data_IF_098764053367
#
_entry.id   IF_098764053367
#
_cell.length_a   1.000
_cell.length_b   1.000
_cell.length_c   1.000
_cell.angle_alpha   90.00
_cell.angle_beta   90.00
_cell.angle_gamma   90.00
#
_symmetry.space_group_name_H-M   'P 1'
#
loop_
_entity.id
_entity.type
_entity.pdbx_description
1 polymer ?
#
# COMPACT_ATOMS: atom_id res chain seq x y z
N UNK A 1 7.93 -12.55 8.78
CA UNK A 1 6.60 -12.03 9.06
C UNK A 1 6.90 -9.84 8.16
N UNK A 2 7.93 -9.72 7.78
CA UNK A 2 8.23 -8.62 6.97
C UNK A 2 8.60 -8.95 5.25
N UNK A 3 8.24 -7.91 4.45
CA UNK A 3 8.77 -8.03 3.01
C UNK A 3 9.64 -6.56 3.10
N UNK A 4 10.16 -6.56 1.79
CA UNK A 4 11.26 -5.54 1.94
C UNK A 4 10.61 -5.04 0.57
N UNK A 5 10.05 -3.37 0.69
CA UNK A 5 10.06 -2.68 -0.52
C UNK A 5 10.96 -1.45 -0.60
N UNK A 6 10.77 -0.90 -1.99
CA UNK A 6 11.78 -0.16 -2.72
C UNK A 6 10.55 1.00 -3.45
N UNK A 7 11.07 2.19 -3.01
CA UNK A 7 9.97 3.12 -4.00
C UNK A 7 11.01 3.92 -4.94
N UNK A 8 10.63 3.77 -6.43
CA UNK A 8 10.98 4.36 -7.35
C UNK A 8 11.62 5.90 -7.61
N UNK A 9 10.64 6.94 -6.43
CA UNK A 9 10.75 8.03 -6.10
C UNK A 9 11.69 8.67 -5.54
N UNK A 10 12.58 9.64 -5.06
CA UNK A 10 13.38 10.42 -4.30
C UNK A 10 12.63 11.30 -3.26
N UNK A 11 12.61 10.64 -1.76
CA UNK A 11 11.97 11.22 -0.69
C UNK A 11 12.44 12.69 -0.43
N UNK A 12 11.26 13.99 -0.21
CA UNK A 12 11.73 15.26 0.29
C UNK A 12 12.62 15.00 1.91
N UNK A 13 11.86 14.16 2.26
CA UNK A 13 11.82 14.06 3.89
C UNK A 13 13.11 14.38 4.37
N UNK A 14 13.39 14.97 5.82
CA UNK A 14 14.22 15.30 6.47
C UNK A 14 14.79 13.89 7.88
N UNK A 15 13.76 13.23 7.88
CA UNK A 15 13.70 12.66 8.64
C UNK A 15 14.85 11.14 7.98
N UNK A 16 15.76 10.62 8.85
CA UNK A 16 17.01 9.82 8.08
C UNK A 16 15.93 8.36 8.44
N UNK A 17 16.18 7.39 6.86
CA UNK A 17 15.49 6.22 6.77
C UNK A 17 16.69 5.99 5.65
N UNK A 18 15.93 5.00 5.14
CA UNK A 18 16.60 3.92 4.25
C UNK A 18 16.33 4.01 2.89
N UNK A 19 15.27 5.21 2.52
CA UNK A 19 15.18 5.67 0.91
C UNK A 19 15.75 7.01 0.43
N UNK A 20 16.04 6.83 -0.96
CA UNK A 20 16.94 7.81 -1.17
C UNK A 20 16.18 9.06 -1.10
N UNK A 21 17.13 10.15 -1.04
CA UNK A 21 16.66 11.42 -0.67
C UNK A 21 17.26 12.53 -1.73
N UNK A 22 16.78 13.61 -2.07
CA UNK A 22 16.60 14.89 -2.41
C UNK A 22 17.80 15.57 -1.98
N UNK A 23 17.71 15.67 -0.75
CA UNK A 23 18.62 16.34 0.36
C UNK A 23 19.71 16.05 0.20
N UNK A 24 21.14 16.96 -0.13
CA UNK A 24 22.60 16.54 -0.06
C UNK A 24 22.71 17.27 1.23
N UNK A 25 23.12 16.29 2.48
CA UNK A 25 23.65 16.91 4.09
C UNK A 25 24.31 15.70 4.31
N UNK A 26 23.94 15.63 5.81
CA UNK A 26 24.88 14.75 6.65
C UNK A 26 24.56 13.18 6.35
N UNK A 27 24.19 12.65 4.96
CA UNK A 27 24.71 11.34 4.90
C UNK A 27 25.80 10.62 4.65
N UNK A 28 25.52 9.55 4.29
CA UNK A 28 27.46 8.82 4.19
C UNK A 28 27.33 8.00 2.74
N UNK A 29 26.69 8.11 1.92
CA UNK A 29 26.84 8.22 0.68
C UNK A 29 27.54 9.09 0.17
N UNK A 30 28.87 9.13 -0.48
CA UNK A 30 29.57 9.96 -1.19
C UNK A 30 28.58 10.46 -2.44
N UNK A 31 27.96 11.25 -2.70
CA UNK A 31 27.40 12.56 -4.31
C UNK A 31 28.41 12.65 -5.15
N UNK A 32 29.22 13.35 -4.33
CA UNK A 32 30.03 14.23 -5.43
C UNK A 32 31.08 15.54 -4.73
N UNK A 33 31.66 16.18 -5.36
CA UNK A 33 31.94 17.61 -5.11
C UNK A 33 31.56 18.48 -5.40
N UNK A 34 31.10 19.93 -4.57
CA UNK A 34 30.03 21.11 -5.06
C UNK A 34 31.48 22.40 -3.93
N UNK A 35 31.67 23.57 -4.51
CA UNK A 35 31.80 24.91 -4.00
C UNK A 35 31.89 24.91 -2.60
N UNK A 36 32.79 25.00 -1.93
CA UNK A 36 32.24 25.51 -0.32
C UNK A 36 31.47 26.80 -0.12
N UNK A 37 30.98 27.67 -1.12
CA UNK A 37 30.30 29.03 -0.80
C UNK A 37 28.84 27.89 -0.99
N UNK A 38 28.64 27.43 -2.26
CA UNK A 38 27.49 26.72 -2.22
C UNK A 38 26.67 25.42 -0.91
N UNK A 39 27.90 24.61 -0.53
CA UNK A 39 27.56 24.22 0.72
C UNK A 39 28.72 24.51 1.94
N UNK A 40 28.19 25.09 2.94
CA UNK A 40 29.36 25.79 3.69
C UNK A 40 29.73 24.81 4.59
N UNK A 41 29.87 23.63 4.84
CA UNK A 41 30.59 22.54 5.69
C UNK A 41 31.64 22.66 5.72
N UNK A 42 32.64 23.17 6.55
CA UNK A 42 34.14 23.00 6.29
C UNK A 42 34.86 21.66 6.88
N UNK A 43 33.72 20.60 7.29
CA UNK A 43 34.17 19.37 8.21
C UNK A 43 34.27 18.57 7.06
N UNK A 44 33.20 18.61 5.84
CA UNK A 44 33.63 17.87 4.65
C UNK A 44 34.62 18.52 3.65
N UNK A 45 35.57 19.60 3.64
CA UNK A 45 36.19 20.06 2.93
C UNK A 45 37.08 18.77 2.57
N UNK A 46 37.27 18.79 0.82
CA UNK A 46 38.02 17.98 0.39
C UNK A 46 39.64 19.07 -0.12
N UNK A 47 40.53 19.09 0.82
CA UNK A 47 41.57 19.72 0.07
C UNK A 47 42.08 19.37 -1.12
N UNK A 48 42.22 17.84 -1.39
CA UNK A 48 43.00 17.84 -2.48
C UNK A 48 42.25 17.55 -3.79
N UNK A 49 40.98 17.46 -4.12
CA UNK A 49 39.85 18.26 -5.08
C UNK A 49 40.25 19.80 -5.06
N UNK A 50 40.02 20.48 -4.00
CA UNK A 50 40.43 22.04 -4.00
C UNK A 50 41.56 22.38 -4.84
N UNK A 51 42.75 21.84 -4.60
CA UNK A 51 44.16 21.68 -4.98
C UNK A 51 43.54 21.65 -6.54
N UNK A 52 43.52 20.73 -6.91
CA UNK A 52 43.09 20.49 -8.23
C UNK A 52 41.93 21.03 -9.08
N UNK A 53 41.45 22.15 -8.60
CA UNK A 53 39.92 23.34 -8.84
C UNK A 53 40.29 23.51 -10.32
N UNK A 54 39.99 23.84 -11.28
CA UNK A 54 40.97 24.56 -12.36
C UNK A 54 40.47 26.14 -11.82
N UNK A 55 38.87 26.78 -11.02
CA UNK A 55 38.57 28.02 -10.55
C UNK A 55 39.03 28.33 -9.35
N UNK A 56 40.14 27.75 -8.82
CA UNK A 56 40.89 27.91 -7.46
C UNK A 56 40.05 27.94 -6.33
N UNK A 57 38.82 27.05 -6.32
CA UNK A 57 37.59 27.29 -5.26
C UNK A 57 38.05 26.06 -4.20
N UNK A 58 37.82 26.75 -3.33
CA UNK A 58 37.04 25.66 -2.05
C UNK A 58 36.22 24.86 -2.10
N UNK A 59 36.77 22.91 -2.27
CA UNK A 59 35.75 22.27 -2.80
C UNK A 59 35.20 21.25 -1.19
N UNK A 60 33.90 20.92 -1.34
CA UNK A 60 33.50 19.80 -0.18
C UNK A 60 32.89 18.91 -1.03
N UNK A 61 33.32 17.51 0.27
CA UNK A 61 32.30 16.11 -0.29
C UNK A 61 30.98 16.61 0.08
N UNK A 62 29.99 16.58 -0.88
CA UNK A 62 28.60 16.13 -0.89
C UNK A 62 28.07 14.83 -0.45
N UNK A 63 27.45 14.14 0.31
CA UNK A 63 26.51 13.32 0.68
C UNK A 63 25.07 13.39 0.42
N UNK A 64 24.60 11.83 -0.16
CA UNK A 64 23.08 11.77 -0.33
C UNK A 64 22.81 11.59 1.30
N UNK A 65 22.04 12.12 1.44
CA UNK A 65 21.03 11.87 2.86
C UNK A 65 20.34 10.50 2.45
N UNK A 66 20.01 9.63 3.14
CA UNK A 66 18.73 8.12 2.92
C UNK A 66 17.26 8.74 3.82
N UNK A 67 16.24 9.31 3.48
CA UNK A 67 15.65 9.29 4.32
C UNK A 67 13.95 8.64 4.69
N UNK A 68 13.50 8.49 5.84
CA UNK A 68 12.12 7.72 5.78
C UNK A 68 10.98 8.16 5.03
N UNK A 69 9.86 7.27 4.14
CA UNK A 69 8.53 8.10 3.43
C UNK A 69 7.61 7.33 4.70
N UNK A 70 6.88 8.45 4.51
CA UNK A 70 5.54 7.95 4.91
C UNK A 70 4.79 6.58 4.41
N UNK A 71 4.20 5.58 5.45
CA UNK A 71 3.63 4.37 4.73
C UNK A 71 2.85 4.35 4.99
N UNK A 72 1.85 4.04 4.39
CA UNK A 72 -0.17 3.98 4.35
C UNK A 72 -0.70 2.92 4.07
N UNK A 73 -1.84 2.23 4.88
CA UNK A 73 -2.58 0.72 4.48
C UNK A 73 -4.22 1.92 4.81
N UNK A 74 -4.12 1.62 3.45
CA UNK A 74 -5.86 1.91 3.65
C UNK A 74 -6.60 0.97 3.48
N UNK A 75 -7.70 0.55 4.49
CA UNK A 75 -8.23 -0.51 4.52
C UNK A 75 -9.89 -0.43 4.39
N UNK A 76 -10.03 -1.57 3.22
CA UNK A 76 -11.76 -1.76 3.29
C UNK A 76 -12.41 -2.61 4.32
N UNK A 77 -13.14 -2.12 4.86
CA UNK A 77 -13.50 -2.87 6.10
C UNK A 77 -15.04 -3.17 5.66
N UNK A 78 -15.96 -3.17 4.49
CA UNK A 78 -16.67 -3.14 3.90
C UNK A 78 -17.66 -5.03 4.31
N UNK A 79 -18.66 -4.88 4.35
CA UNK A 79 -19.43 -6.39 4.62
C UNK A 79 -18.80 -7.55 3.38
N UNK A 80 -18.11 -7.08 2.68
CA UNK A 80 -17.41 -8.02 1.17
C UNK A 80 -16.39 -8.76 1.76
N UNK A 81 -15.48 -8.08 2.53
CA UNK A 81 -14.46 -8.30 3.29
C UNK A 81 -14.79 -9.38 4.23
N UNK A 82 -15.90 -9.51 5.08
CA UNK A 82 -16.04 -10.87 5.75
C UNK A 82 -16.28 -11.91 5.43
N UNK A 83 -16.31 -12.27 3.95
CA UNK A 83 -16.31 -12.97 3.36
C UNK A 83 -15.28 -14.24 3.56
N UNK A 84 -16.14 -15.33 4.06
CA UNK A 84 -14.88 -16.97 4.62
C UNK A 84 -14.98 -17.92 3.85
N UNK A 85 -13.67 -17.68 3.09
CA UNK A 85 -14.19 -19.29 1.71
C UNK A 85 -13.06 -20.19 2.30
N UNK A 86 -12.08 -20.12 1.73
CA UNK A 86 -11.16 -21.08 1.74
C UNK A 86 -9.76 -20.43 2.82
N UNK A 87 -10.15 -18.53 3.02
CA UNK A 87 -9.45 -18.58 4.23
C UNK A 87 -10.62 -17.24 4.21
N UNK A 88 -10.32 -16.13 5.76
CA UNK A 88 -11.04 -15.32 6.05
C UNK A 88 -10.29 -14.35 5.39
N UNK A 89 -10.97 -13.44 4.39
CA UNK A 89 -10.51 -12.32 3.95
C UNK A 89 -9.94 -11.00 4.63
N UNK A 90 -10.77 -11.07 5.71
CA UNK A 90 -10.34 -10.20 7.15
C UNK A 90 -9.37 -10.16 7.52
N UNK A 91 -9.18 -11.97 7.81
CA UNK A 91 -8.30 -11.96 8.74
C UNK A 91 -6.80 -11.85 7.86
N UNK A 92 -7.12 -11.74 6.20
CA UNK A 92 -5.84 -12.03 5.38
C UNK A 92 -5.39 -10.58 5.24
N UNK A 93 -6.52 -9.68 5.47
CA UNK A 93 -6.41 -8.16 5.84
C UNK A 93 -6.08 -7.55 6.83
N UNK A 94 -5.90 -8.53 8.02
CA UNK A 94 -5.30 -8.41 9.20
C UNK A 94 -3.82 -8.69 9.38
N UNK A 95 -3.74 -9.46 8.61
CA UNK A 95 -2.03 -10.22 8.91
C UNK A 95 -1.52 -9.25 7.77
N UNK A 96 -1.85 -8.79 6.48
CA UNK A 96 -1.06 -7.75 5.65
C UNK A 96 -0.86 -6.68 6.16
N UNK A 97 -2.05 -6.19 6.91
CA UNK A 97 -2.05 -4.31 7.48
C UNK A 97 -0.81 -4.87 8.30
N UNK A 98 -0.61 -5.42 9.51
CA UNK A 98 0.54 -6.35 10.78
C UNK A 98 1.96 -5.54 9.90
N UNK A 99 1.86 -6.86 8.72
CA UNK A 99 3.11 -6.97 8.30
C UNK A 99 3.51 -5.90 7.30
N UNK A 100 2.35 -4.92 6.94
CA UNK A 100 2.78 -3.70 6.66
C UNK A 100 3.97 -2.42 7.76
N UNK A 101 2.51 -2.72 8.62
CA UNK A 101 3.51 -1.89 9.96
C UNK A 101 4.76 -2.36 10.26
N UNK A 102 5.40 -3.42 10.47
CA UNK A 102 6.27 -4.13 10.92
C UNK A 102 7.44 -4.20 9.95
N UNK A 103 7.09 -3.87 8.46
CA UNK A 103 8.13 -3.99 7.78
C UNK A 103 8.54 -2.14 7.82
N UNK A 104 7.37 -1.37 8.07
CA UNK A 104 7.80 0.52 7.68
C UNK A 104 8.36 0.11 9.20
N UNK A 105 8.07 -0.53 10.51
CA UNK A 105 9.23 0.18 11.28
C UNK A 105 10.23 -0.40 11.21
N UNK A 106 10.68 -1.86 11.06
CA UNK A 106 11.97 -2.47 10.38
C UNK A 106 12.69 -1.25 9.41
N UNK A 107 12.23 -0.50 8.66
CA UNK A 107 12.70 0.04 7.69
C UNK A 107 12.69 1.67 8.11
N UNK A 108 12.50 1.76 9.32
CA UNK A 108 12.69 3.55 10.11
C UNK A 108 11.75 4.13 9.35
N UNK A 109 10.54 3.88 8.52
CA UNK A 109 9.57 4.38 7.94
C UNK A 109 8.40 4.94 9.33
N UNK A 110 7.98 5.65 9.25
CA UNK A 110 6.70 6.07 10.12
C UNK A 110 5.45 5.44 9.31
N UNK A 111 4.72 4.93 9.92
CA UNK A 111 3.09 4.16 9.43
C UNK A 111 2.01 4.02 9.86
N UNK A 112 1.17 4.45 9.50
CA UNK A 112 -0.28 5.08 9.22
C UNK A 112 -1.32 3.77 9.06
N UNK A 113 -2.74 4.07 9.58
CA UNK A 113 -3.74 2.87 8.63
C UNK A 113 -4.63 3.60 8.99
N UNK A 114 -5.58 3.79 8.26
CA UNK A 114 -6.84 4.23 7.98
C UNK A 114 -7.84 3.14 7.45
N UNK A 115 -9.11 3.02 8.25
CA UNK A 115 -9.86 1.97 8.00
C UNK A 115 -11.29 2.31 7.55
N UNK A 116 -11.66 1.89 6.59
CA UNK A 116 -13.23 2.42 5.92
C UNK A 116 -14.04 2.03 5.71
N UNK A 117 -15.37 1.96 6.03
CA UNK A 117 -16.35 1.52 5.80
C UNK A 117 -17.24 2.67 4.54
N UNK A 118 -18.89 2.79 4.99
CA UNK A 118 -19.50 3.71 4.61
C UNK A 118 -18.77 5.13 4.64
N UNK A 119 -17.97 5.24 5.78
CA UNK A 119 -16.96 6.36 6.05
C UNK A 119 -15.70 5.86 6.43
N UNK A 120 -14.54 6.56 7.65
CA UNK A 120 -13.61 6.88 8.05
C UNK A 120 -14.27 6.01 9.60
N UNK A 121 -13.76 4.94 9.47
CA UNK A 121 -13.70 4.11 11.35
C UNK A 121 -12.79 5.06 12.26
N UNK A 122 -13.29 5.76 12.92
CA UNK A 122 -12.14 6.35 13.96
C UNK A 122 -11.55 5.13 15.33
N UNK A 123 -12.27 3.93 15.13
CA UNK A 123 -11.48 3.21 15.64
C UNK A 123 -10.36 2.47 15.00
N UNK A 124 -10.50 2.96 13.93
CA UNK A 124 -9.27 2.35 12.57
C UNK A 124 -8.56 3.17 12.12
N UNK A 125 -8.87 4.46 13.02
CA UNK A 125 -7.67 5.71 12.16
C UNK A 125 -6.40 5.63 13.38
N UNK A 126 -5.15 5.25 12.87
CA UNK A 126 -4.18 5.49 13.45
C UNK A 126 -3.42 6.14 12.15
N UNK A 127 -3.14 7.43 12.83
CA UNK A 127 -2.04 8.50 12.34
C UNK A 127 -0.81 7.88 12.38
N UNK A 128 -0.02 8.73 11.52
CA UNK A 128 1.19 8.35 10.82
C UNK A 128 2.09 8.44 12.11
N UNK A 129 3.17 7.70 12.57
CA UNK A 129 4.07 7.36 13.55
C UNK A 129 4.69 5.93 13.47
N UNK A 130 6.07 6.57 14.02
CA UNK A 130 6.97 5.56 14.48
C UNK A 130 6.93 4.50 15.59
N UNK A 131 6.45 3.88 15.59
CA UNK A 131 6.77 2.55 17.39
C UNK A 131 6.33 1.41 16.86
N UNK A 132 6.89 0.68 17.80
CA UNK A 132 7.46 -0.88 17.87
C UNK A 132 5.93 -1.55 17.59
N UNK A 133 5.12 -1.59 18.53
CA UNK A 133 4.10 -2.10 18.83
C UNK A 133 2.58 -2.00 17.97
N UNK A 134 2.95 -1.33 16.99
CA UNK A 134 1.73 -1.28 16.22
C UNK A 134 0.89 -2.16 15.74
N UNK A 135 1.75 -2.96 14.91
CA UNK A 135 1.77 -4.31 14.47
C UNK A 135 0.92 -5.24 14.62
N UNK A 136 1.20 -5.48 16.16
CA UNK A 136 0.97 -6.15 17.02
C UNK A 136 -0.59 -5.48 17.62
N UNK A 137 -0.57 -4.31 17.89
CA UNK A 137 -2.27 -3.30 18.21
C UNK A 137 -2.37 -3.81 16.94
N UNK A 138 -2.56 -3.28 15.75
CA UNK A 138 -3.43 -3.01 14.59
C UNK A 138 -3.66 -4.46 14.57
N UNK A 139 -2.90 -5.79 14.53
CA UNK A 139 -3.42 -7.36 14.43
C UNK A 139 -4.64 -7.61 15.12
N UNK A 140 -4.20 -7.02 16.77
CA UNK A 140 -5.34 -7.49 17.63
C UNK A 140 -6.47 -6.95 17.44
N UNK A 141 -6.30 -5.44 17.15
CA UNK A 141 -7.86 -4.90 16.85
C UNK A 141 -8.65 -5.44 15.81
N UNK A 142 -7.61 -5.60 14.13
CA UNK A 142 -8.12 -6.05 13.37
C UNK A 142 -9.22 -7.77 13.58
N UNK A 143 -8.12 -8.68 14.23
CA UNK A 143 -8.87 -9.88 14.11
C UNK A 143 -9.68 -9.86 15.76
N UNK A 144 -10.22 -8.83 15.95
CA UNK A 144 -11.66 -8.69 16.41
C UNK A 144 -12.57 -8.09 16.09
N UNK A 145 -12.47 -7.36 15.27
CA UNK A 145 -13.45 -6.29 14.45
C UNK A 145 -14.26 -7.45 13.27
N UNK A 146 -15.49 -7.22 13.32
CA UNK A 146 -16.41 -8.07 12.36
C UNK A 146 -16.82 -6.89 11.18
N UNK A 147 -16.58 -6.98 9.77
CA UNK A 147 -16.85 -6.30 8.59
C UNK A 147 -18.49 -6.38 8.65
N UNK A 148 -18.96 -5.12 8.68
CA UNK A 148 -20.50 -5.30 8.57
C UNK A 148 -21.12 -3.65 7.69
N UNK A 149 -20.04 -3.24 7.09
CA UNK A 149 -20.53 -1.74 6.63
C UNK A 149 -21.26 -2.26 5.19
N UNK A 150 -22.15 -1.40 4.23
CA UNK A 150 -22.73 -2.01 3.49
C UNK A 150 -21.86 -1.09 2.29
N UNK A 151 -20.56 -0.54 2.35
CA UNK A 151 -20.13 -0.32 0.98
C UNK A 151 -18.98 -0.01 1.83
N UNK A 152 -17.18 0.41 0.91
CA UNK A 152 -16.46 1.39 1.04
C UNK A 152 -16.14 2.63 0.69
N UNK A 153 -17.36 3.39 0.77
CA UNK A 153 -17.32 4.65 0.34
C UNK A 153 -16.34 5.78 0.88
N UNK A 154 -16.39 5.43 2.22
CA UNK A 154 -14.82 6.11 3.05
C UNK A 154 -13.44 6.06 2.25
N UNK A 155 -13.13 4.88 1.65
CA UNK A 155 -11.87 5.61 0.98
C UNK A 155 -11.66 6.73 0.43
N UNK A 156 -12.67 7.04 -0.25
CA UNK A 156 -12.73 8.49 -0.97
C UNK A 156 -12.29 9.72 -0.42
N UNK A 157 -12.38 9.41 1.02
CA UNK A 157 -12.43 10.61 2.01
C UNK A 157 -11.40 10.71 2.38
N UNK A 158 -10.19 9.52 2.33
CA UNK A 158 -8.95 9.23 3.03
C UNK A 158 -7.84 9.79 2.71
N UNK A 159 -7.86 10.61 1.46
CA UNK A 159 -6.51 11.53 0.82
C UNK A 159 -6.42 12.83 1.86
N UNK A 160 -7.28 13.49 2.24
CA UNK A 160 -6.71 14.90 3.27
C UNK A 160 -6.43 14.14 4.24
N UNK A 161 -6.22 13.10 5.01
CA UNK A 161 -5.53 12.48 6.12
C UNK A 161 -4.43 12.29 5.96
N UNK A 162 -3.53 11.71 5.23
CA UNK A 162 -2.52 11.18 4.43
C UNK A 162 -1.91 12.51 4.02
N UNK A 163 -2.21 13.82 3.58
CA UNK A 163 -1.85 14.67 3.33
C UNK A 163 -1.19 14.57 2.44
N UNK A 164 0.11 15.45 2.20
CA UNK A 164 0.75 16.48 0.58
C UNK A 164 2.07 16.08 0.61
N UNK A 165 2.31 15.02 1.49
CA UNK A 165 3.39 14.63 1.63
C UNK A 165 3.35 12.93 0.73
N UNK A 166 4.10 13.26 -0.56
CA UNK A 166 4.55 11.94 -1.16
C UNK A 166 4.77 10.39 0.07
N UNK A 167 4.33 9.94 -0.18
CA UNK A 167 3.71 8.22 0.28
C UNK A 167 3.36 7.47 0.19
N UNK A 168 4.41 6.63 0.43
CA UNK A 168 3.82 4.72 -0.22
C UNK A 168 2.27 4.00 0.45
N UNK A 169 1.38 4.19 -0.21
CA UNK A 169 0.00 3.76 -0.13
C UNK A 169 -0.56 2.21 -0.44
N UNK A 170 -0.50 1.65 0.44
CA UNK A 170 -1.52 0.35 0.46
C UNK A 170 -3.29 0.38 0.60
N UNK A 171 -3.47 0.19 -0.90
CA UNK A 171 -5.25 0.37 -0.74
C UNK A 171 -5.56 -1.14 -1.03
N UNK A 172 -6.09 -1.54 0.37
CA UNK A 172 -6.40 -2.92 0.56
C UNK A 172 -7.61 -3.13 0.49
N UNK A 173 -8.33 -4.05 -0.91
CA UNK A 173 -9.55 -4.13 -0.38
C UNK A 173 -10.23 -5.30 -1.66
N UNK A 174 -11.21 -5.69 -1.46
CA UNK A 174 -11.61 -6.93 -2.50
C UNK A 174 -12.09 -6.05 -4.20
N UNK A 175 -11.55 -5.01 -4.46
CA UNK A 175 -12.47 -4.01 -5.16
C UNK A 175 -13.56 -4.56 -6.04
N UNK A 176 -14.63 -4.80 -5.27
CA UNK A 176 -16.13 -5.39 -5.97
C UNK A 176 -16.86 -4.07 -6.05
N UNK A 177 -16.54 -3.00 -5.47
CA UNK A 177 -17.54 -1.73 -6.11
C UNK A 177 -16.92 -1.30 -7.35
N UNK A 178 -17.93 -0.15 -7.70
CA UNK A 178 -17.60 -0.03 -9.04
C UNK A 178 -16.69 0.46 -9.57
N UNK A 179 -15.90 0.10 -10.62
CA UNK A 179 -14.79 0.87 -11.33
C UNK A 179 -14.68 2.17 -11.44
N UNK A 180 -15.68 3.06 -11.41
CA UNK A 180 -15.83 4.38 -11.74
C UNK A 180 -15.28 4.94 -10.53
N UNK A 181 -15.46 4.08 -9.10
CA UNK A 181 -15.05 4.56 -7.44
C UNK A 181 -13.67 4.46 -7.47
N UNK A 182 -12.91 2.88 -8.44
CA UNK A 182 -11.66 3.26 -8.30
C UNK A 182 -10.69 4.10 -8.95
N UNK A 183 -11.11 4.58 -10.33
CA UNK A 183 -10.59 5.56 -11.21
C UNK A 183 -10.77 6.59 -10.00
N UNK A 184 -11.78 7.13 -9.41
CA UNK A 184 -11.70 8.35 -8.20
C UNK A 184 -10.88 8.32 -7.50
N UNK A 185 -10.94 7.02 -6.65
CA UNK A 185 -10.14 6.60 -5.85
C UNK A 185 -8.26 6.82 -6.13
N UNK A 186 -7.82 6.47 -7.13
CA UNK A 186 -6.80 6.85 -7.80
C UNK A 186 -6.10 8.17 -8.02
N UNK A 187 -7.37 9.05 -8.94
CA UNK A 187 -7.32 10.38 -8.73
C UNK A 187 -7.19 10.68 -7.54
N UNK A 188 -7.56 11.00 -6.69
CA UNK A 188 -7.85 11.33 -5.40
C UNK A 188 -6.21 11.24 -4.67
N UNK A 189 -5.86 9.65 -5.17
CA UNK A 189 -4.00 9.87 -4.41
C UNK A 189 -3.02 9.83 -5.80
N UNK A 190 -3.43 10.82 -6.60
CA UNK A 190 -2.08 11.01 -7.67
C UNK A 190 -0.95 11.04 -7.17
N UNK A 191 -1.06 12.00 -6.33
CA UNK A 191 0.17 12.16 -5.08
C UNK A 191 0.87 11.27 -5.17
N UNK A 192 0.79 10.42 -4.69
CA UNK A 192 0.78 9.35 -3.27
C UNK A 192 1.24 8.14 -4.47
N UNK A 193 2.29 7.02 -4.25
CA UNK A 193 2.47 6.18 -4.28
C UNK A 193 2.03 4.60 -3.97
N UNK A 194 0.52 4.61 -4.67
CA UNK A 194 -0.41 3.72 -4.42
C UNK A 194 0.06 1.98 -4.99
N UNK A 195 -0.05 1.19 -4.13
CA UNK A 195 -0.39 0.12 -4.43
C UNK A 195 -1.34 -0.90 -3.81
N UNK A 196 -2.41 -0.65 -5.18
CA UNK A 196 -3.38 -1.88 -5.02
C UNK A 196 -3.28 -3.34 -4.67
N UNK A 197 -3.96 -3.56 -3.58
CA UNK A 197 -3.78 -4.92 -3.04
C UNK A 197 -5.22 -5.41 -3.05
N UNK A 198 -5.47 -6.54 -4.10
CA UNK A 198 -6.53 -6.81 -4.20
C UNK A 198 -6.77 -8.40 -3.44
N UNK A 199 -7.84 -8.28 -2.54
CA UNK A 199 -7.99 -9.57 -1.70
C UNK A 199 -9.11 -10.51 -2.44
N UNK A 200 -9.01 -11.66 -2.89
CA UNK A 200 -9.58 -12.89 -3.80
C UNK A 200 -9.46 -14.00 -3.24
N UNK A 201 -10.76 -14.61 -2.76
CA UNK A 201 -10.82 -16.36 -2.35
C UNK A 201 -11.10 -17.10 -3.13
N UNK A 202 -10.61 -17.84 -3.53
CA UNK A 202 -10.97 -19.25 -4.36
C UNK A 202 -11.87 -19.21 -4.46
N UNK A 203 -12.88 -19.37 -3.30
CA UNK A 203 -14.34 -20.10 -3.59
C UNK A 203 -15.24 -18.91 -4.25
N UNK A 204 -14.99 -18.03 -4.37
CA UNK A 204 -16.20 -16.22 -4.68
C UNK A 204 -16.03 -17.13 -6.66
N UNK A 205 -14.49 -17.78 -7.17
CA UNK A 205 -14.44 -18.16 -8.51
C UNK A 205 -14.50 -19.46 -8.96
N UNK A 206 -14.30 -20.46 -7.95
CA UNK A 206 -14.40 -21.88 -8.50
C UNK A 206 -15.76 -22.43 -7.61
N UNK A 207 -16.98 -22.94 -7.95
CA UNK A 207 -18.11 -23.57 -7.08
C UNK A 207 -17.94 -24.85 -7.72
N UNK A 208 -18.80 -26.04 -7.29
CA UNK A 208 -18.96 -27.20 -7.76
C UNK A 208 -19.73 -27.10 -8.89
N UNK A 209 -19.35 -28.31 -9.76
CA UNK A 209 -20.53 -28.09 -11.24
C UNK A 209 -21.97 -28.20 -10.94
N UNK A 210 -22.01 -28.54 -9.74
CA UNK A 210 -23.48 -29.01 -9.95
C UNK A 210 -24.32 -28.68 -8.11
N UNK A 211 -25.07 -28.23 -8.12
CA UNK A 211 -25.76 -27.98 -6.90
C UNK A 211 -26.27 -27.06 -6.61
N UNK A 212 -27.30 -26.92 -5.49
CA UNK A 212 -28.09 -25.76 -4.98
C UNK A 212 -27.34 -24.30 -4.12
N UNK A 213 -26.62 -23.23 -4.39
CA UNK A 213 -25.76 -22.67 -3.30
C UNK A 213 -26.74 -21.56 -3.01
N UNK A 214 -27.25 -20.81 -1.78
CA UNK A 214 -27.42 -19.57 -1.35
C UNK A 214 -26.24 -18.62 -1.22
N UNK A 215 -26.73 -17.67 -2.47
CA UNK A 215 -25.94 -16.65 -2.14
C UNK A 215 -26.32 -15.37 -1.55
N UNK A 216 -25.80 -15.07 -0.57
CA UNK A 216 -25.86 -13.91 0.20
C UNK A 216 -24.75 -12.41 -0.09
N UNK A 217 -25.81 -11.77 -0.85
CA UNK A 217 -25.28 -10.28 -0.79
C UNK A 217 -25.21 -9.51 0.49
N UNK A 218 -23.64 -9.27 1.06
CA UNK A 218 -23.01 -9.11 2.36
C UNK A 218 -23.48 -7.39 2.36
N UNK A 219 -23.73 -6.53 1.11
CA UNK A 219 -23.97 -5.25 1.13
C UNK A 219 -25.36 -4.89 0.86
N UNK A 220 -26.21 -5.94 0.23
CA UNK A 220 -27.64 -5.63 0.37
C UNK A 220 -28.54 -5.88 1.25
N UNK A 221 -28.07 -7.33 1.63
CA UNK A 221 -28.40 -8.23 2.89
C UNK A 221 -29.59 -9.50 1.90
N UNK A 222 -29.63 -9.17 0.49
CA UNK A 222 -30.31 -10.24 -0.52
C UNK A 222 -29.60 -11.04 -0.60
N UNK A 223 -30.46 -12.28 -0.16
CA UNK A 223 -30.63 -13.39 -0.67
C UNK A 223 -30.61 -14.33 -1.73
N UNK A 224 -30.20 -14.98 -2.92
CA UNK A 224 -31.03 -15.79 -3.74
C UNK A 224 -29.86 -16.93 -4.24
N UNK A 225 -31.08 -18.41 -4.35
CA UNK A 225 -30.87 -19.09 -4.67
C UNK A 225 -30.41 -19.70 -6.18
N UNK A 226 -29.01 -19.83 -6.12
CA UNK A 226 -28.76 -20.57 -7.40
C UNK A 226 -28.51 -22.02 -7.76
N UNK A 227 -28.76 -22.33 -8.92
CA UNK A 227 -28.71 -23.95 -9.42
C UNK A 227 -27.47 -23.68 -9.91
N UNK A 228 -26.72 -24.56 -9.38
CA UNK A 228 -25.46 -24.47 -10.31
C UNK A 228 -25.28 -25.48 -11.60
N UNK A 229 -24.60 -25.12 -12.35
CA UNK A 229 -24.60 -25.49 -13.48
C UNK A 229 -23.00 -25.21 -14.28
N UNK A 230 -22.50 -26.36 -14.89
CA UNK A 230 -20.99 -25.80 -15.65
C UNK A 230 -21.01 -24.68 -16.09
N UNK A 231 -21.97 -24.26 -16.93
CA UNK A 231 -22.47 -23.23 -17.46
C UNK A 231 -22.31 -21.95 -16.89
N UNK A 232 -22.81 -21.86 -15.69
CA UNK A 232 -23.03 -21.08 -14.64
C UNK A 232 -21.42 -20.77 -13.94
N UNK A 233 -20.49 -21.78 -13.73
CA UNK A 233 -19.52 -21.90 -13.39
C UNK A 233 -18.24 -21.02 -14.00
N UNK A 234 -18.44 -21.34 -15.87
CA UNK A 234 -17.43 -20.47 -16.77
C UNK A 234 -18.33 -19.04 -16.83
N UNK A 235 -19.34 -19.05 -16.46
CA UNK A 235 -19.48 -17.20 -16.39
C UNK A 235 -19.04 -16.96 -15.33
N UNK A 236 -19.06 -17.26 -13.91
CA UNK A 236 -18.41 -16.34 -12.72
C UNK A 236 -17.13 -16.66 -13.46
N UNK A 237 -16.06 -17.67 -13.77
CA UNK A 237 -14.72 -17.65 -13.61
C UNK A 237 -14.42 -16.24 -15.17
N UNK A 238 -15.47 -16.19 -15.61
CA UNK A 238 -15.24 -15.43 -17.12
C UNK A 238 -15.57 -13.99 -16.58
N UNK A 239 -16.47 -13.68 -15.54
CA UNK A 239 -16.84 -12.26 -14.68
C UNK A 239 -15.28 -12.02 -13.98
N UNK A 240 -14.82 -12.93 -13.13
CA UNK A 240 -13.75 -12.75 -12.53
C UNK A 240 -12.35 -12.18 -13.30
N UNK A 241 -12.14 -12.85 -14.42
CA UNK A 241 -11.35 -12.65 -15.26
C UNK A 241 -11.42 -11.53 -15.95
N UNK A 242 -12.58 -10.95 -16.52
CA UNK A 242 -12.56 -9.34 -16.98
C UNK A 242 -12.51 -8.19 -16.12
N UNK A 243 -12.92 -8.88 -14.46
CA UNK A 243 -12.75 -8.18 -13.36
C UNK A 243 -10.94 -7.50 -13.34
N UNK A 244 -10.46 -8.63 -13.28
CA UNK A 244 -9.07 -8.73 -13.40
C UNK A 244 -8.43 -7.60 -14.26
N UNK A 245 -9.03 -8.00 -15.23
CA UNK A 245 -8.03 -7.48 -16.41
C UNK A 245 -8.54 -5.36 -16.72
N UNK A 246 -9.65 -5.17 -15.95
CA UNK A 246 -9.86 -3.94 -15.96
C UNK A 246 -9.63 -3.38 -15.11
N UNK A 247 -9.30 -3.78 -13.61
CA UNK A 247 -8.34 -3.56 -12.67
C UNK A 247 -7.40 -2.72 -13.11
N UNK A 248 -6.69 -3.87 -13.61
CA UNK A 248 -5.39 -3.96 -14.09
C UNK A 248 -5.07 -3.18 -14.96
N UNK A 249 -5.86 -2.82 -16.11
CA UNK A 249 -6.09 -1.77 -16.81
C UNK A 249 -6.02 -0.33 -16.45
N UNK A 250 -7.07 -0.49 -15.69
CA UNK A 250 -7.72 0.68 -14.84
C UNK A 250 -6.08 1.44 -13.74
N UNK A 251 -5.29 0.51 -13.47
CA UNK A 251 -4.16 0.73 -12.23
C UNK A 251 -3.10 1.25 -13.16
N UNK A 252 -3.16 0.88 -14.70
CA UNK A 252 -2.19 0.74 -15.46
C UNK A 252 -1.78 2.33 -16.02
N UNK A 253 -3.12 2.88 -16.28
CA UNK A 253 -3.15 3.88 -16.72
C UNK A 253 -2.84 5.49 -15.60
N UNK A 254 -3.00 4.83 -14.62
CA UNK A 254 -1.84 5.29 -13.14
C UNK A 254 -0.67 5.37 -13.15
N UNK A 255 0.19 4.55 -13.65
CA UNK A 255 1.36 3.89 -14.12
C UNK A 255 1.39 2.94 -12.26
N UNK A 256 0.32 2.00 -12.17
CA UNK A 256 0.21 1.28 -10.77
C UNK A 256 0.39 0.20 -10.98
N UNK A 257 0.70 -0.90 -10.62
CA UNK A 257 0.51 -2.32 -11.09
C UNK A 257 -0.03 -3.13 -9.48
N UNK A 258 -1.77 -3.47 -9.65
CA UNK A 258 -2.11 -3.99 -8.78
C UNK A 258 -1.64 -5.75 -8.28
N UNK A 259 -1.08 -5.67 -6.72
CA UNK A 259 -1.04 -6.85 -6.41
C UNK A 259 -1.87 -8.02 -6.03
N UNK A 260 -2.43 -9.40 -6.36
CA UNK A 260 -3.80 -9.82 -6.32
C UNK A 260 -2.76 -11.04 -5.08
N UNK A 261 -3.68 -11.00 -3.94
CA UNK A 261 -3.70 -11.96 -3.04
C UNK A 261 -4.72 -13.00 -3.31
N UNK A 262 -4.41 -14.14 -3.89
CA UNK A 262 -5.34 -15.38 -3.60
C UNK A 262 -5.46 -16.08 -2.66
N UNK A 263 -6.28 -16.16 -1.60
CA UNK A 263 -6.63 -17.26 -0.46
C UNK A 263 -5.61 -16.54 0.79
N UNK A 264 -3.95 -16.54 0.52
CA UNK A 264 -3.23 -16.59 1.97
C UNK A 264 -2.73 -15.21 0.96
N UNK A 265 -1.92 -14.27 2.55
CA UNK A 265 -0.78 -13.47 1.84
C UNK A 265 0.14 -14.14 2.19
N UNK A 266 1.62 -13.73 0.98
CA UNK A 266 2.88 -14.06 1.57
C UNK A 266 3.66 -12.94 1.38
N UNK A 267 4.18 -12.36 2.57
CA UNK A 267 4.91 -10.96 1.98
C UNK A 267 6.24 -11.42 1.06
N UNK A 268 6.99 -12.95 0.88
CA UNK A 268 7.96 -12.80 -0.28
C UNK A 268 7.48 -12.09 -1.23
N UNK A 269 6.50 -12.55 -1.69
CA UNK A 269 5.35 -12.37 -3.16
C UNK A 269 5.52 -11.05 -3.37
N UNK A 270 5.07 -10.29 -2.61
CA UNK A 270 5.26 -8.31 -2.69
C UNK A 270 6.64 -8.20 -2.28
N UNK A 271 7.80 -8.89 -1.88
CA UNK A 271 8.92 -8.12 -1.91
C UNK A 271 9.46 -9.00 -3.36
N UNK A 272 8.76 -9.58 -3.86
CA UNK A 272 9.44 -9.54 -5.54
C UNK A 272 8.41 -8.74 -6.19
N UNK A 273 7.24 -8.66 -6.22
CA UNK A 273 7.04 -7.45 -6.51
C UNK A 273 7.44 -5.99 -6.46
N UNK A 274 8.21 -5.79 -5.73
CA UNK A 274 8.61 -4.72 -5.24
C UNK A 274 10.12 -4.49 -6.41
N UNK A 275 10.45 -5.82 -6.44
CA UNK A 275 12.22 -5.93 -7.25
C UNK A 275 11.75 -5.93 -8.59
N UNK A 276 10.69 -6.37 -8.96
CA UNK A 276 10.40 -5.79 -10.99
C UNK A 276 10.38 -4.55 -11.14
#
# INVERSE_FOLDING_TARGET
>A
MDFHYQVSWRSHNAIPGHHYSTQSGGGFEFHGHAPLISHPDPRNLDLHASLNDPFGQFVVRTFRQRSAIPVYVLADLSASMAFRGTRDKHATLAWFSACAAYSAFRSGDPFGFIGCGEGIDPNFWIPLRWYRSIAEELWERLTKHIPNDRSAHGLLETAPLIGRKKSLVFLVSDFHFRLATLVQLLETLETHDVVPVVLWDSREQYHPDWGIIRYNDPETGRSRCLILRPALGERIRAAFRQRRDSITRLCAQFGREPFFVRDTFNPEELTHYFLQ
#
